data_IF_925896421307
#
_entry.id   IF_925896421307
#
_cell.length_a   1.000
_cell.length_b   1.000
_cell.length_c   1.000
_cell.angle_alpha   90.00
_cell.angle_beta   90.00
_cell.angle_gamma   90.00
#
_symmetry.space_group_name_H-M   'P 1'
#
loop_
_entity.id
_entity.type
_entity.pdbx_description
1 polymer ?
#
# COMPACT_ATOMS: atom_id res chain seq x y z
N UNK A 1 -9.72 -11.69 1.86
CA UNK A 1 -8.94 -11.07 1.65
C UNK A 1 -7.47 -10.55 2.35
N UNK A 2 -6.42 -10.80 1.74
CA UNK A 2 -5.32 -10.37 2.25
C UNK A 2 -4.74 -9.05 2.50
N UNK A 3 -4.26 -8.15 3.69
CA UNK A 3 -3.55 -6.63 3.47
C UNK A 3 -3.29 -6.90 2.10
N UNK A 4 -2.17 -7.81 0.98
CA UNK A 4 -2.04 -6.90 0.11
C UNK A 4 -2.90 -7.27 -1.28
N UNK A 5 -4.26 -8.12 -1.19
CA UNK A 5 -5.17 -7.82 -1.95
C UNK A 5 -6.19 -6.50 -1.95
N UNK A 6 -6.19 -6.03 -0.24
CA UNK A 6 -7.03 -4.97 -0.34
C UNK A 6 -6.42 -3.27 -0.62
N UNK A 7 -4.91 -3.42 -0.65
CA UNK A 7 -4.28 -2.44 -1.01
C UNK A 7 -4.57 -2.25 -2.85
N UNK A 8 -3.97 -3.78 -3.44
CA UNK A 8 -4.08 -3.74 -4.97
C UNK A 8 -5.84 -3.30 -5.37
N UNK A 9 -6.88 -3.58 -4.75
CA UNK A 9 -8.58 -3.76 -5.39
C UNK A 9 -8.66 -2.16 -5.14
N UNK A 10 -7.88 -1.29 -3.64
CA UNK A 10 -8.39 0.10 -3.32
C UNK A 10 -7.60 0.70 -4.86
N UNK A 11 -6.40 0.44 -5.14
CA UNK A 11 -6.14 1.12 -6.31
C UNK A 11 -6.08 0.65 -7.82
N UNK A 12 -6.85 -1.09 -7.99
CA UNK A 12 -7.32 -1.01 -9.63
C UNK A 12 -8.84 -1.28 -9.80
N UNK A 13 -9.19 -1.48 -8.83
CA UNK A 13 -10.67 -1.88 -8.94
C UNK A 13 -11.83 -0.95 -7.99
N UNK A 14 -11.03 0.13 -7.63
CA UNK A 14 -11.68 1.35 -7.13
C UNK A 14 -12.88 0.57 -5.89
N UNK A 15 -12.24 -0.70 -5.07
CA UNK A 15 -13.37 -0.51 -4.16
C UNK A 15 -12.94 -0.32 -2.84
N UNK A 16 -13.78 0.42 -2.28
CA UNK A 16 -14.11 0.97 -1.09
C UNK A 16 -13.50 2.11 -1.03
N UNK A 17 -13.58 2.78 0.17
CA UNK A 17 -12.89 4.36 0.97
C UNK A 17 -11.58 3.78 1.25
N UNK A 18 -10.84 4.81 1.39
CA UNK A 18 -9.64 5.06 1.93
C UNK A 18 -9.54 4.85 3.30
N UNK A 19 -10.51 5.50 3.54
CA UNK A 19 -11.03 4.97 5.62
C UNK A 19 -11.52 3.59 5.71
N UNK A 20 -11.61 2.96 4.67
CA UNK A 20 -12.59 1.72 5.11
C UNK A 20 -10.99 0.74 5.16
N UNK A 21 -9.91 1.14 4.23
CA UNK A 21 -8.39 0.50 4.04
C UNK A 21 -8.03 0.47 4.80
N UNK A 22 -7.92 1.48 5.58
CA UNK A 22 -6.66 1.50 6.69
C UNK A 22 -7.09 1.08 7.76
N UNK A 23 -8.72 1.23 8.03
CA UNK A 23 -9.48 0.65 8.98
C UNK A 23 -8.92 -1.23 8.85
N UNK A 24 -9.29 -1.66 8.02
CA UNK A 24 -8.83 -3.15 7.71
C UNK A 24 -7.55 -3.36 7.49
N UNK A 25 -6.46 -2.23 7.49
CA UNK A 25 -5.18 -2.52 7.13
C UNK A 25 -4.95 -2.50 8.91
N UNK A 26 -5.51 -1.84 9.73
CA UNK A 26 -5.14 -1.68 10.88
C UNK A 26 -5.75 -2.58 12.14
N UNK A 27 -6.68 -3.19 11.76
CA UNK A 27 -7.33 -4.83 12.08
C UNK A 27 -6.51 -6.24 12.07
N UNK A 28 -5.79 -5.81 10.73
CA UNK A 28 -5.11 -7.26 10.18
C UNK A 28 -3.68 -6.53 10.02
N UNK A 29 -2.85 -6.10 10.85
CA UNK A 29 -1.56 -5.62 10.68
C UNK A 29 -0.54 -7.05 10.18
N UNK A 30 0.43 -7.01 9.67
CA UNK A 30 1.12 -7.84 9.23
C UNK A 30 2.21 -8.18 10.87
N UNK A 31 2.77 -8.56 10.77
CA UNK A 31 3.66 -9.07 12.35
C UNK A 31 5.39 -8.51 11.40
N UNK A 32 5.47 -7.86 10.06
CA UNK A 32 6.78 -7.66 9.74
C UNK A 32 7.30 -6.60 10.17
N UNK A 33 8.62 -6.14 11.08
CA UNK A 33 8.90 -5.17 11.76
C UNK A 33 8.73 -3.79 10.78
N UNK A 34 9.63 -4.47 9.40
CA UNK A 34 9.41 -3.47 8.34
C UNK A 34 7.95 -2.49 8.07
N UNK A 35 7.09 -3.35 8.33
CA UNK A 35 5.71 -2.97 7.95
C UNK A 35 4.95 -1.59 9.17
N UNK A 36 5.63 -2.10 10.70
CA UNK A 36 5.21 -1.18 11.82
C UNK A 36 5.41 0.10 11.51
N UNK A 37 6.14 0.80 11.12
CA UNK A 37 6.22 2.61 10.78
C UNK A 37 4.83 2.58 9.89
N UNK A 38 4.51 2.18 9.13
CA UNK A 38 2.91 2.44 8.23
C UNK A 38 2.32 2.76 8.81
N UNK A 39 1.69 1.17 9.67
CA UNK A 39 0.60 1.31 10.79
C UNK A 39 0.88 1.93 11.09
N UNK A 40 1.74 2.29 12.55
CA UNK A 40 1.83 3.69 13.47
C UNK A 40 1.50 4.84 12.43
N UNK A 41 2.02 5.64 11.34
CA UNK A 41 1.58 6.36 10.73
C UNK A 41 -0.29 6.23 10.10
N UNK A 42 -0.71 5.40 10.08
CA UNK A 42 -2.30 5.16 9.22
C UNK A 42 -2.59 5.22 10.77
N UNK A 43 -2.41 4.61 12.20
CA UNK A 43 -2.90 5.14 13.53
C UNK A 43 -3.32 6.94 13.44
N UNK A 44 -2.15 7.33 13.00
CA UNK A 44 -2.00 9.10 13.53
C UNK A 44 -2.95 9.76 12.81
N UNK A 45 -2.67 9.53 11.32
CA UNK A 45 -3.20 10.77 10.23
C UNK A 45 -4.73 9.74 9.70
N UNK A 46 -4.95 8.30 9.74
CA UNK A 46 -6.26 7.97 9.34
C UNK A 46 -6.15 7.64 7.66
N UNK A 47 -7.29 8.30 7.34
CA UNK A 47 -7.42 8.20 5.51
C UNK A 47 -7.15 9.46 5.07
N UNK A 48 -6.17 10.30 6.37
CA UNK A 48 -5.35 11.52 5.57
C UNK A 48 -3.95 11.21 4.76
N UNK A 49 -3.97 10.13 5.14
CA UNK A 49 -2.32 9.38 4.82
C UNK A 49 -2.18 9.54 3.55
N UNK A 50 -1.71 9.83 3.18
CA UNK A 50 -0.80 10.26 0.94
C UNK A 50 -0.63 8.27 0.91
N UNK A 51 -1.46 8.57 -0.09
CA UNK A 51 -1.45 7.00 -1.28
C UNK A 51 -0.04 6.64 -1.41
N UNK A 52 0.84 7.05 -1.32
CA UNK A 52 2.74 6.94 -1.46
C UNK A 52 2.87 5.97 0.09
N UNK A 53 2.07 6.27 0.94
CA UNK A 53 2.21 5.78 2.46
C UNK A 53 1.79 4.05 2.19
N UNK A 54 0.46 3.95 1.34
CA UNK A 54 0.13 2.56 0.93
C UNK A 54 0.93 1.88 -0.25
N UNK A 55 1.58 2.34 -0.93
CA UNK A 55 2.33 1.98 -1.94
C UNK A 55 3.69 1.57 -1.19
N UNK A 56 4.62 2.21 -0.39
CA UNK A 56 5.42 1.90 0.84
C UNK A 56 5.32 0.69 1.08
N UNK A 57 4.11 0.39 2.40
CA UNK A 57 3.63 -0.43 2.73
C UNK A 57 3.18 -1.58 1.89
N UNK A 58 3.07 -1.96 0.88
CA UNK A 58 2.94 -3.03 -0.21
C UNK A 58 4.10 -2.83 -0.91
N UNK A 59 4.93 -2.17 -0.73
CA UNK A 59 6.51 -2.62 -1.42
C UNK A 59 7.04 -3.65 -0.72
N UNK A 60 7.09 -3.28 1.01
CA UNK A 60 7.44 -3.75 2.12
C UNK A 60 6.90 -4.89 2.15
N UNK A 61 5.57 -5.27 2.40
CA UNK A 61 4.86 -6.45 2.31
C UNK A 61 5.54 -7.25 0.72
N UNK A 62 5.87 -6.72 0.13
CA UNK A 62 6.44 -7.93 -1.25
C UNK A 62 7.95 -8.40 -0.84
N UNK A 63 8.84 -7.74 0.49
CA UNK A 63 9.91 -8.03 0.75
C UNK A 63 11.01 -7.18 0.34
N UNK A 64 10.50 -5.94 -0.01
CA UNK A 64 11.16 -4.87 -0.89
C UNK A 64 11.54 -4.08 0.04
N UNK A 65 12.16 -2.95 -0.32
CA UNK A 65 12.56 -1.61 0.66
C UNK A 65 11.75 -0.86 -0.33
N UNK A 66 10.98 0.27 0.43
CA UNK A 66 10.37 1.66 0.14
C UNK A 66 11.37 2.63 -0.07
N UNK A 67 12.49 2.61 -0.73
CA UNK A 67 12.82 3.53 -1.64
C UNK A 67 12.34 4.60 -2.07
N UNK A 68 12.42 6.06 -2.16
CA UNK A 68 11.60 6.94 -3.27
C UNK A 68 11.59 6.73 -4.76
N UNK A 69 12.35 6.24 -5.19
CA UNK A 69 12.16 6.01 -6.48
C UNK A 69 11.24 4.72 -6.50
N UNK A 70 11.03 3.77 -6.12
CA UNK A 70 10.31 2.27 -6.16
C UNK A 70 9.03 3.13 -5.89
N UNK A 71 8.88 4.07 -4.43
CA UNK A 71 7.32 4.19 -5.10
C UNK A 71 6.76 4.86 -5.76
N UNK A 72 8.08 5.87 -6.14
CA UNK A 72 7.65 6.89 -7.97
C UNK A 72 7.19 5.94 -8.56
N UNK A 73 8.26 5.12 -8.70
CA UNK A 73 7.85 3.84 -10.02
C UNK A 73 6.27 3.08 -9.54
N UNK A 74 6.25 2.66 -8.32
CA UNK A 74 4.55 2.40 -8.34
C UNK A 74 3.34 3.26 -8.30
N UNK A 75 3.61 4.49 -8.09
CA UNK A 75 2.78 5.44 -7.91
C UNK A 75 2.31 5.89 -9.71
N UNK A 76 3.63 5.95 -10.31
CA UNK A 76 3.54 5.87 -12.15
C UNK A 76 2.65 4.68 -12.56
N UNK A 77 2.74 3.50 -12.14
CA UNK A 77 1.87 2.33 -12.56
C UNK A 77 0.70 2.53 -12.51
N UNK A 78 0.20 2.77 -10.50
CA UNK A 78 -0.79 3.63 -10.35
C UNK A 78 -1.43 4.06 -11.38
N UNK A 79 -1.23 5.23 -11.84
CA UNK A 79 -1.83 6.56 -12.25
C UNK A 79 -2.50 5.92 -13.89
N UNK A 80 -1.40 5.67 -14.47
CA UNK A 80 -1.14 4.57 -15.80
C UNK A 80 -2.68 3.60 -15.51
N UNK A 81 -3.07 3.11 -14.64
CA UNK A 81 -3.88 2.07 -14.64
C UNK A 81 -3.14 0.40 -15.29
N UNK A 82 -1.91 0.74 -14.71
CA UNK A 82 -0.79 -0.47 -15.23
C UNK A 82 -0.84 -1.64 -14.09
N UNK A 83 -1.97 -2.20 -14.15
CA UNK A 83 -1.15 -3.48 -12.79
C UNK A 83 -0.11 -4.25 -13.59
N UNK A 84 0.34 -4.60 -14.60
CA UNK A 84 1.02 -5.17 -14.89
C UNK A 84 2.37 -4.72 -14.88
N UNK A 85 2.99 -3.24 -14.99
CA UNK A 85 3.86 -2.71 -14.49
C UNK A 85 4.04 -2.57 -13.04
N UNK A 86 2.86 -2.18 -12.04
CA UNK A 86 3.07 -2.44 -11.01
C UNK A 86 3.45 -4.04 -10.21
N UNK A 87 2.75 -4.77 -10.68
CA UNK A 87 3.22 -6.64 -10.07
C UNK A 87 5.00 -6.11 -10.54
N UNK A 88 5.23 -6.10 -11.48
CA UNK A 88 6.51 -5.91 -11.99
C UNK A 88 7.55 -5.90 -11.36
N UNK A 89 7.12 -4.23 -10.90
CA UNK A 89 7.78 -4.19 -9.75
C UNK A 89 7.76 -4.22 -8.55
N UNK A 90 7.20 -4.98 -7.45
CA UNK A 90 6.65 -5.63 -6.36
C UNK A 90 7.48 -7.12 -6.43
N UNK A 91 7.71 -7.90 -7.58
CA UNK A 91 8.62 -8.60 -7.73
C UNK A 91 7.57 -10.03 -8.83
#
# INVERSE_FOLDING_TARGET
MTTIEAIDAYFFEQRGSKADLIKGLLAKRSELPAAQPYYRAFEAVGARAADEALLALRSVLAGHHADDEHVKTLRAAVAAKDRAAYLRVLG
#
